data_IF_247975326238
#
_entry.id   IF_247975326238
#
_cell.length_a   1.000
_cell.length_b   1.000
_cell.length_c   1.000
_cell.angle_alpha   90.00
_cell.angle_beta   90.00
_cell.angle_gamma   90.00
#
_symmetry.space_group_name_H-M   'P 1'
#
loop_
_entity.id
_entity.type
_entity.pdbx_description
1 polymer ?
#
# COMPACT_ATOMS: atom_id res chain seq x y z
N UNK A 1 13.03 29.82 8.26
CA UNK A 1 12.05 29.72 9.70
C UNK A 1 11.80 31.12 10.78
N UNK A 2 11.03 31.38 11.34
CA UNK A 2 10.87 32.55 12.05
C UNK A 2 11.83 32.58 13.14
N UNK A 3 12.55 31.83 13.74
CA UNK A 3 13.99 31.70 14.72
C UNK A 3 14.97 31.54 13.89
N UNK A 4 15.43 31.52 12.62
CA UNK A 4 16.74 31.68 11.66
C UNK A 4 16.77 29.51 12.16
N UNK A 5 16.30 28.26 12.47
CA UNK A 5 16.53 27.66 12.72
C UNK A 5 16.53 26.20 11.22
N UNK A 6 17.36 25.49 10.68
CA UNK A 6 16.90 24.88 9.82
C UNK A 6 15.19 24.14 9.68
N UNK A 7 15.03 24.07 8.50
CA UNK A 7 13.94 23.28 8.45
C UNK A 7 13.47 22.71 7.44
N UNK A 8 13.03 21.60 7.35
CA UNK A 8 12.79 20.56 6.00
C UNK A 8 11.49 19.86 6.38
N UNK A 9 10.82 19.33 5.49
CA UNK A 9 9.63 19.11 5.49
C UNK A 9 9.49 17.74 3.92
N UNK A 10 8.97 16.79 4.18
CA UNK A 10 9.26 15.34 3.54
C UNK A 10 7.89 15.14 3.38
N UNK A 11 7.18 15.12 2.23
CA UNK A 11 6.13 14.90 1.50
C UNK A 11 6.34 13.07 0.73
N UNK A 12 5.48 12.44 1.31
CA UNK A 12 5.23 11.05 1.22
C UNK A 12 4.20 10.70 -0.24
N UNK A 13 3.62 11.71 -0.15
CA UNK A 13 2.18 11.42 -1.40
C UNK A 13 3.05 12.20 -2.71
N UNK A 14 2.43 11.44 -4.31
CA UNK A 14 2.77 11.93 -5.03
C UNK A 14 2.12 13.31 -5.37
N UNK A 15 0.46 13.92 -4.70
CA UNK A 15 -0.18 14.88 -4.44
C UNK A 15 0.63 15.62 -2.98
N UNK A 16 1.01 16.88 -2.83
CA UNK A 16 1.47 17.02 -1.95
C UNK A 16 0.30 17.73 -0.92
N UNK A 17 0.24 17.40 0.41
CA UNK A 17 -0.39 17.80 1.12
C UNK A 17 -1.02 18.87 1.69
N UNK A 18 -1.71 19.38 1.88
CA UNK A 18 -2.31 21.26 2.35
C UNK A 18 -1.27 21.75 3.25
N UNK A 19 -0.84 20.69 4.80
CA UNK A 19 0.50 21.83 5.52
C UNK A 19 1.26 21.42 4.94
N UNK A 20 1.72 20.09 4.60
CA UNK A 20 3.35 20.52 3.65
C UNK A 20 3.11 21.52 2.53
N UNK A 21 2.27 21.83 1.91
CA UNK A 21 2.00 23.01 1.04
C UNK A 21 2.48 24.18 1.39
N UNK A 22 1.77 24.51 2.77
CA UNK A 22 2.23 26.00 3.68
C UNK A 22 3.55 25.76 4.15
N UNK A 23 3.95 24.64 4.65
CA UNK A 23 5.24 24.74 5.29
C UNK A 23 6.40 24.60 4.30
N UNK A 24 6.38 24.00 3.29
CA UNK A 24 6.91 24.08 2.05
C UNK A 24 7.48 25.37 1.86
N UNK A 25 6.76 26.06 1.81
CA UNK A 25 6.92 28.09 1.02
C UNK A 25 8.06 28.17 2.42
N UNK A 26 7.80 27.83 3.69
CA UNK A 26 9.02 28.54 4.60
C UNK A 26 10.03 27.60 4.85
N UNK A 27 9.94 26.73 4.14
CA UNK A 27 11.20 25.78 4.95
C UNK A 27 12.64 25.86 4.06
N UNK A 28 13.35 25.26 4.21
CA UNK A 28 14.51 25.60 3.55
C UNK A 28 15.27 24.42 2.25
N UNK A 29 14.71 23.53 2.80
CA UNK A 29 14.12 21.83 2.03
C UNK A 29 12.82 21.52 1.86
N UNK A 30 13.04 20.51 0.71
CA UNK A 30 11.64 19.57 0.59
C UNK A 30 12.31 18.09 0.21
N UNK A 31 11.71 17.20 0.77
CA UNK A 31 11.88 15.98 0.18
C UNK A 31 10.92 15.64 0.12
N UNK A 32 10.53 14.54 -1.67
CA UNK A 32 10.07 14.12 -2.26
C UNK A 32 10.23 12.80 -2.17
N UNK A 33 8.94 11.99 -2.00
CA UNK A 33 8.61 10.42 -2.35
C UNK A 33 8.73 10.26 -3.75
N UNK A 34 8.26 10.97 -4.43
CA UNK A 34 8.31 11.28 -6.14
C UNK A 34 8.98 12.08 -6.98
N UNK A 35 8.94 11.62 -7.79
CA UNK A 35 10.11 12.56 -9.28
C UNK A 35 9.10 13.71 -9.17
N UNK A 36 7.36 13.27 -9.43
CA UNK A 36 6.74 14.62 -9.83
C UNK A 36 5.88 14.37 -8.43
N UNK A 37 5.72 15.78 -8.07
CA UNK A 37 5.31 16.07 -6.78
C UNK A 37 4.06 17.28 -7.20
N UNK A 38 2.93 17.40 -7.20
CA UNK A 38 2.16 17.70 -7.96
C UNK A 38 1.51 18.59 -6.56
N UNK A 39 0.95 19.93 -6.45
CA UNK A 39 1.13 20.97 -5.78
C UNK A 39 1.62 21.43 -5.19
N UNK A 40 3.15 21.51 -5.27
CA UNK A 40 4.30 21.85 -5.06
C UNK A 40 3.92 23.43 -4.89
N UNK A 41 4.23 24.35 -4.44
CA UNK A 41 4.47 25.33 -4.07
C UNK A 41 5.46 26.08 -5.16
N UNK A 42 5.64 27.24 -6.35
CA UNK A 42 6.10 27.66 -7.08
C UNK A 42 7.60 28.10 -6.27
N UNK A 43 7.38 29.11 -5.70
CA UNK A 43 8.54 28.91 -4.12
C UNK A 43 9.44 28.06 -4.08
N UNK A 44 8.63 27.02 -3.95
CA UNK A 44 9.81 25.54 -3.23
C UNK A 44 9.97 24.97 -4.21
N UNK A 45 10.08 25.30 -5.76
CA UNK A 45 10.77 24.56 -6.76
C UNK A 45 12.21 24.61 -6.89
N UNK A 46 12.79 25.24 -6.17
CA UNK A 46 14.36 25.31 -6.65
C UNK A 46 15.07 24.43 -5.02
N UNK A 47 14.28 23.83 -4.14
CA UNK A 47 14.54 23.60 -3.07
C UNK A 47 14.29 21.83 -2.98
N UNK A 48 13.60 21.74 -3.84
CA UNK A 48 13.22 19.55 -3.89
C UNK A 48 14.49 19.09 -3.70
N UNK A 49 14.21 17.85 -3.25
CA UNK A 49 15.13 16.80 -3.60
C UNK A 49 14.29 15.67 -3.66
N UNK A 50 14.64 14.36 -4.71
CA UNK A 50 13.88 13.59 -4.62
C UNK A 50 14.61 12.39 -3.65
N UNK A 51 14.21 11.51 -2.56
CA UNK A 51 15.14 11.09 -1.57
C UNK A 51 13.94 9.69 -1.50
N UNK A 52 12.87 9.29 -1.76
CA UNK A 52 12.13 8.75 -1.73
C UNK A 52 11.29 8.01 -0.68
N UNK A 53 10.32 7.59 0.01
CA UNK A 53 9.77 7.45 1.18
C UNK A 53 10.77 6.74 2.21
N UNK A 54 11.16 6.88 3.39
CA UNK A 54 11.91 6.41 4.58
C UNK A 54 10.92 4.98 4.64
N UNK A 55 11.73 3.78 4.88
CA UNK A 55 11.01 2.37 5.11
C UNK A 55 11.58 1.92 6.48
N UNK A 56 11.01 1.09 7.28
CA UNK A 56 11.69 0.07 8.05
C UNK A 56 12.36 -0.40 8.12
N UNK A 57 13.51 -0.67 9.19
CA UNK A 57 14.58 -1.77 8.93
C UNK A 57 14.09 -2.96 8.40
N UNK A 58 12.66 -3.76 9.37
CA UNK A 58 12.26 -5.21 8.78
C UNK A 58 11.63 -5.27 7.19
N UNK A 59 11.42 -4.01 6.62
CA UNK A 59 11.01 -3.60 4.88
C UNK A 59 12.51 -4.25 4.50
N UNK A 60 13.44 -3.78 4.66
CA UNK A 60 14.54 -3.79 4.21
C UNK A 60 15.16 -4.89 4.54
N UNK A 61 15.09 -5.66 5.40
CA UNK A 61 15.50 -7.42 5.48
C UNK A 61 15.08 -8.40 4.77
N UNK A 62 13.96 -7.34 3.98
CA UNK A 62 13.02 -8.45 3.36
C UNK A 62 13.17 -7.67 1.93
N UNK A 63 14.24 -6.98 1.57
CA UNK A 63 14.53 -6.45 -0.09
C UNK A 63 14.40 -7.44 -0.88
N UNK A 64 14.25 -7.48 -1.90
CA UNK A 64 14.66 -8.42 -3.14
C UNK A 64 14.38 -10.12 -2.57
N UNK A 65 13.49 -10.22 -1.82
CA UNK A 65 13.40 -11.60 -1.01
C UNK A 65 13.00 -12.38 -2.28
N UNK A 66 13.32 -13.54 -2.25
CA UNK A 66 12.96 -14.54 -3.31
C UNK A 66 11.09 -14.61 -3.29
N UNK A 67 10.88 -15.31 -4.54
CA UNK A 67 9.54 -15.61 -4.51
C UNK A 67 9.55 -16.77 -3.62
N UNK A 68 8.41 -17.70 -2.99
CA UNK A 68 7.76 -18.58 -2.64
C UNK A 68 7.74 -20.00 -4.00
N UNK A 69 7.54 -20.95 -3.71
CA UNK A 69 7.29 -21.61 -4.65
C UNK A 69 5.98 -21.33 -5.38
N UNK A 70 5.47 -21.86 -6.16
CA UNK A 70 4.07 -22.14 -6.90
C UNK A 70 3.54 -23.27 -6.90
N UNK A 71 3.63 -24.15 -5.82
CA UNK A 71 2.77 -25.05 -5.10
C UNK A 71 1.35 -24.69 -4.56
N UNK A 72 1.65 -23.32 -4.15
CA UNK A 72 -0.04 -22.75 -4.02
C UNK A 72 0.21 -21.28 -4.75
N UNK A 73 -0.40 -20.76 -4.88
CA UNK A 73 -0.26 -19.03 -5.49
C UNK A 73 -0.89 -18.57 -4.10
N UNK A 74 0.24 -17.83 -3.66
CA UNK A 74 -0.03 -17.04 -2.64
C UNK A 74 -0.63 -15.48 -2.78
N UNK A 75 -1.94 -15.44 -2.11
CA UNK A 75 -2.28 -13.80 -2.66
C UNK A 75 -2.64 -13.12 -1.26
N UNK A 76 -1.83 -12.12 -0.97
CA UNK A 76 -2.10 -11.02 0.22
C UNK A 76 -3.16 -9.88 0.18
N UNK A 77 -4.46 -9.79 0.69
CA UNK A 77 -5.31 -8.98 0.21
C UNK A 77 -5.43 -7.78 1.88
N UNK A 78 -4.75 -6.43 1.73
CA UNK A 78 -4.51 -5.70 2.82
C UNK A 78 -5.20 -4.22 2.58
N UNK A 79 -5.45 -3.43 3.40
CA UNK A 79 -6.12 -1.86 3.24
C UNK A 79 -5.86 -1.10 4.77
N UNK A 80 -5.50 -1.34 5.62
CA UNK A 80 -6.01 -0.86 6.52
C UNK A 80 -7.15 -0.68 7.24
N UNK A 81 -7.63 0.05 8.13
CA UNK A 81 -8.76 -0.36 8.79
C UNK A 81 -10.19 0.08 8.13
N UNK A 82 -9.77 1.21 6.92
CA UNK A 82 -10.64 1.45 6.17
C UNK A 82 -11.23 0.55 4.40
N UNK A 83 -9.59 -0.26 4.37
CA UNK A 83 -9.85 -1.46 3.24
C UNK A 83 -9.90 -2.00 3.54
N UNK A 84 -10.09 -2.73 4.72
CA UNK A 84 -10.23 -4.10 5.19
C UNK A 84 -12.07 -4.10 5.49
N UNK A 85 -12.54 -3.20 5.19
CA UNK A 85 -13.75 -3.50 5.33
C UNK A 85 -14.24 -3.63 3.77
N UNK A 86 -13.57 -2.95 2.94
CA UNK A 86 -13.79 -2.62 1.64
C UNK A 86 -13.54 -4.48 1.21
N UNK A 87 -12.55 -4.63 1.41
CA UNK A 87 -12.31 -5.72 1.30
C UNK A 87 -12.48 -7.34 1.63
N UNK A 88 -12.98 -7.26 2.59
CA UNK A 88 -13.95 -7.89 3.69
C UNK A 88 -15.24 -8.08 3.01
N UNK A 89 -16.07 -7.31 2.21
CA UNK A 89 -17.50 -7.46 1.35
C UNK A 89 -16.79 -7.71 0.20
N UNK A 90 -16.00 -7.41 -0.72
CA UNK A 90 -15.45 -7.36 -2.11
C UNK A 90 -14.73 -9.01 -2.55
N UNK A 91 -13.94 -8.88 -2.08
CA UNK A 91 -13.20 -10.49 -1.90
C UNK A 91 -14.17 -11.64 -2.52
N UNK A 92 -15.28 -11.47 -1.38
CA UNK A 92 -15.71 -13.13 -1.39
C UNK A 92 -16.34 -12.91 -2.75
N UNK A 93 -16.90 -12.17 -2.58
CA UNK A 93 -18.01 -12.02 -4.58
C UNK A 93 -16.68 -12.12 -5.90
N UNK A 94 -15.50 -11.91 -5.91
CA UNK A 94 -14.69 -12.12 -6.45
C UNK A 94 -14.03 -13.49 -6.61
N UNK A 95 -13.84 -14.11 -5.73
CA UNK A 95 -13.62 -15.79 -5.14
C UNK A 95 -14.94 -16.60 -5.33
N UNK A 96 -16.45 -16.33 -5.35
CA UNK A 96 -17.53 -17.00 -6.06
C UNK A 96 -17.70 -17.32 -7.52
N UNK A 97 -16.97 -16.24 -8.13
CA UNK A 97 -17.18 -15.89 -9.02
C UNK A 97 -15.63 -16.59 -9.89
N UNK A 98 -14.88 -16.69 -9.64
CA UNK A 98 -13.89 -17.95 -9.80
C UNK A 98 -14.27 -19.67 -10.16
N UNK A 99 -14.14 -20.00 -10.94
CA UNK A 99 -14.13 -21.32 -11.19
C UNK A 99 -13.53 -22.47 -9.99
N UNK A 100 -14.32 -23.21 -9.29
CA UNK A 100 -13.70 -24.12 -8.31
C UNK A 100 -11.79 -24.70 -8.72
N UNK A 101 -11.67 -25.07 -9.94
CA UNK A 101 -10.94 -25.75 -10.20
C UNK A 101 -9.49 -24.04 -9.69
N UNK A 102 -9.74 -22.74 -9.98
CA UNK A 102 -8.54 -21.77 -9.94
C UNK A 102 -8.67 -21.38 -8.75
N UNK A 103 -9.35 -22.24 -7.54
CA UNK A 103 -9.47 -21.56 -6.36
C UNK A 103 -8.42 -22.66 -5.34
N UNK A 104 -8.65 -24.14 -5.71
CA UNK A 104 -7.63 -24.50 -5.31
C UNK A 104 -6.27 -24.22 -5.14
N UNK A 105 -5.78 -24.15 -5.70
CA UNK A 105 -4.03 -23.43 -6.01
C UNK A 105 -4.31 -22.12 -5.08
N UNK A 106 -4.91 -21.32 -4.56
CA UNK A 106 -4.74 -20.43 -4.15
C UNK A 106 -4.43 -20.40 -2.02
N UNK A 107 -3.47 -19.97 -1.83
CA UNK A 107 -3.70 -19.87 0.16
C UNK A 107 -3.75 -18.44 -0.03
N UNK A 108 -4.87 -17.93 0.22
CA UNK A 108 -5.61 -16.58 0.82
C UNK A 108 -4.87 -15.95 2.32
N UNK A 109 -4.07 -14.90 2.42
CA UNK A 109 -3.56 -13.92 3.90
C UNK A 109 -4.89 -12.88 3.63
N UNK A 110 -5.54 -12.61 4.61
CA UNK A 110 -6.66 -11.72 3.89
C UNK A 110 -6.75 -10.51 5.45
N UNK A 111 -6.27 -9.05 5.58
CA UNK A 111 -7.19 -8.49 6.55
C UNK A 111 -8.05 -8.26 6.61
N UNK A 112 -8.97 -8.73 7.48
CA UNK A 112 -10.05 -8.44 7.96
C UNK A 112 -10.53 -7.77 9.24
N UNK A 113 -11.52 -7.29 9.33
CA UNK A 113 -12.29 -6.57 10.41
C UNK A 113 -12.85 -7.12 11.20
N UNK A 114 -12.11 -7.30 12.69
CA UNK A 114 -13.54 -8.13 13.62
C UNK A 114 -14.49 -8.66 13.76
N UNK A 115 -15.31 -7.31 13.06
CA UNK A 115 -16.86 -7.33 12.97
C UNK A 115 -17.00 -8.31 12.03
N UNK A 116 -16.16 -8.37 10.97
CA UNK A 116 -16.61 -8.76 9.70
C UNK A 116 -16.09 -10.50 9.51
N UNK A 117 -14.80 -10.51 10.40
CA UNK A 117 -14.33 -11.88 10.84
C UNK A 117 -15.20 -13.21 10.28
N UNK A 118 -16.27 -13.69 11.47
CA UNK A 118 -16.98 -14.54 11.28
C UNK A 118 -17.78 -15.04 9.88
N UNK A 119 -18.49 -13.78 9.50
CA UNK A 119 -18.83 -13.83 7.66
C UNK A 119 -18.08 -13.97 6.29
N UNK A 120 -17.22 -13.24 6.74
CA UNK A 120 -16.08 -13.57 5.69
C UNK A 120 -15.51 -15.05 5.77
N UNK A 121 -15.28 -16.19 6.76
CA UNK A 121 -14.61 -16.80 7.21
C UNK A 121 -15.43 -18.07 6.82
N UNK A 122 -16.92 -17.98 6.92
CA UNK A 122 -17.83 -18.91 6.34
C UNK A 122 -18.27 -18.84 5.11
N UNK A 123 -18.39 -17.27 4.15
CA UNK A 123 -18.08 -17.53 3.10
C UNK A 123 -16.57 -17.93 2.29
N UNK A 124 -15.65 -17.75 2.67
CA UNK A 124 -14.48 -18.56 2.50
C UNK A 124 -14.39 -20.53 2.55
N UNK A 125 -15.06 -20.43 3.23
CA UNK A 125 -15.09 -21.98 3.82
C UNK A 125 -16.06 -23.14 2.50
N UNK A 126 -16.94 -22.22 2.51
CA UNK A 126 -18.25 -22.74 1.60
C UNK A 126 -17.81 -22.84 0.47
N UNK A 127 -16.91 -21.64 0.29
CA UNK A 127 -15.94 -21.31 -1.22
C UNK A 127 -14.59 -23.18 -1.28
N UNK A 128 -14.37 -23.33 -0.28
CA UNK A 128 -13.21 -24.43 -0.24
C UNK A 128 -11.90 -23.50 -0.43
N UNK A 129 -11.74 -22.22 0.46
CA UNK A 129 -10.62 -21.58 0.49
C UNK A 129 -9.46 -22.14 1.37
N UNK A 130 -8.48 -21.85 1.31
CA UNK A 130 -7.72 -22.02 2.26
C UNK A 130 -7.08 -20.82 2.40
N UNK A 131 -7.56 -20.10 3.48
CA UNK A 131 -7.13 -18.85 4.04
C UNK A 131 -6.48 -18.49 5.78
N UNK A 132 -5.65 -17.51 5.80
CA UNK A 132 -5.28 -16.99 6.88
C UNK A 132 -5.76 -15.39 7.17
N UNK A 133 -7.07 -14.74 8.43
CA UNK A 133 -7.68 -14.02 8.11
C UNK A 133 -7.88 -13.21 9.41
N UNK A 134 -7.51 -12.49 9.64
CA UNK A 134 -6.83 -11.38 10.93
C UNK A 134 -6.83 -10.09 10.97
N UNK A 135 -7.18 -9.46 11.76
CA UNK A 135 -7.83 -7.93 12.09
C UNK A 135 -6.42 -7.02 11.60
N UNK A 136 -5.21 -7.81 12.12
CA UNK A 136 -3.84 -7.18 12.25
C UNK A 136 -3.06 -8.03 12.11
N UNK A 137 -1.90 -7.66 11.05
CA UNK A 137 -0.55 -8.49 11.25
C UNK A 137 0.38 -7.34 11.35
N UNK A 138 1.15 -8.12 12.91
CA UNK A 138 2.46 -7.58 13.03
C UNK A 138 3.56 -7.64 11.74
N UNK A 139 3.93 -8.75 11.50
CA UNK A 139 4.60 -9.07 10.42
C UNK A 139 4.47 -8.37 8.80
N UNK A 140 3.71 -7.92 8.40
CA UNK A 140 3.58 -7.72 7.28
C UNK A 140 4.40 -7.32 6.03
N UNK A 141 5.65 -6.92 6.57
CA UNK A 141 6.49 -6.97 5.27
C UNK A 141 6.80 -8.36 4.59
N UNK A 142 7.21 -9.36 5.78
CA UNK A 142 7.00 -10.61 5.64
C UNK A 142 6.22 -11.84 4.87
N UNK A 143 4.90 -11.33 4.81
CA UNK A 143 4.13 -11.60 4.65
C UNK A 143 3.84 -11.10 2.76
N UNK A 144 4.03 -9.68 2.63
CA UNK A 144 4.45 -9.05 1.47
C UNK A 144 5.39 -10.02 0.70
N UNK A 145 6.64 -10.26 1.31
CA UNK A 145 7.57 -11.32 0.72
C UNK A 145 7.14 -12.49 0.68
N UNK A 146 6.36 -12.77 1.04
CA UNK A 146 5.73 -14.46 1.03
C UNK A 146 4.90 -14.33 0.09
N UNK A 147 4.31 -13.66 -0.40
CA UNK A 147 3.25 -13.41 -1.73
C UNK A 147 3.44 -13.22 -2.95
N UNK A 148 3.04 -14.25 -3.70
CA UNK A 148 3.07 -13.60 -5.28
C UNK A 148 2.46 -12.94 -5.75
N UNK A 149 1.19 -12.44 -5.04
CA UNK A 149 0.71 -11.03 -5.46
C UNK A 149 -0.08 -10.48 -4.23
N UNK A 150 0.09 -9.19 -4.31
CA UNK A 150 -1.08 -8.36 -3.47
C UNK A 150 -2.01 -7.89 -3.96
N UNK A 151 -3.11 -7.96 -2.79
CA UNK A 151 -4.08 -6.86 -3.28
C UNK A 151 -4.51 -5.34 -2.31
N UNK A 152 -4.27 -4.17 -2.40
CA UNK A 152 -4.37 -3.49 -1.22
C UNK A 152 -4.29 -2.27 -1.98
N UNK A 153 -4.62 -1.33 -0.40
CA UNK A 153 -4.88 -0.01 -1.02
C UNK A 153 -3.59 0.52 -1.40
N UNK A 154 -3.42 1.96 -2.28
CA UNK A 154 -2.24 2.48 -2.43
C UNK A 154 -1.77 3.80 -1.76
N UNK A 155 -1.92 3.40 -0.54
CA UNK A 155 -0.78 4.23 0.51
C UNK A 155 0.54 4.81 0.64
N UNK A 156 1.03 6.04 0.10
CA UNK A 156 2.43 5.89 0.32
C UNK A 156 3.54 5.20 0.81
N UNK A 157 3.07 4.76 2.45
CA UNK A 157 4.12 3.81 2.85
C UNK A 157 3.84 2.24 2.18
N UNK A 158 2.87 2.04 1.58
CA UNK A 158 2.65 0.79 0.91
C UNK A 158 3.00 0.74 0.17
N UNK A 159 2.79 1.35 -0.81
CA UNK A 159 3.75 1.28 -2.24
C UNK A 159 5.29 1.51 -2.20
N UNK A 160 6.25 2.35 -1.06
CA UNK A 160 7.39 2.21 -0.48
C UNK A 160 7.80 0.84 -0.36
N UNK A 161 6.67 0.44 0.52
CA UNK A 161 7.45 -1.12 1.12
C UNK A 161 7.18 -2.07 -0.29
N UNK A 162 5.96 -2.38 -1.13
CA UNK A 162 5.79 -3.19 -2.22
C UNK A 162 7.21 -2.82 -2.92
N UNK A 163 7.45 -1.20 -3.56
CA UNK A 163 8.70 -1.47 -4.53
C UNK A 163 10.35 -2.09 -3.55
N UNK A 164 10.20 -1.74 -2.61
CA UNK A 164 11.52 -2.43 -2.10
C UNK A 164 11.78 -3.79 -1.99
N UNK A 165 10.63 -4.44 -1.53
CA UNK A 165 10.44 -5.80 -1.37
C UNK A 165 10.52 -6.78 -2.95
N UNK A 166 9.71 -5.75 -3.78
CA UNK A 166 9.54 -6.19 -5.68
C UNK A 166 8.24 -7.35 -5.41
N UNK A 167 7.14 -6.94 -5.01
CA UNK A 167 6.11 -7.56 -4.93
C UNK A 167 5.38 -7.15 -6.16
N UNK A 168 4.53 -7.84 -7.34
CA UNK A 168 3.39 -7.10 -8.00
C UNK A 168 2.42 -6.85 -7.26
N UNK A 169 1.37 -5.76 -7.30
CA UNK A 169 0.51 -5.62 -7.00
C UNK A 169 -0.97 -5.01 -7.57
N UNK A 170 -2.16 -5.55 -7.21
CA UNK A 170 -3.31 -4.96 -7.55
C UNK A 170 -4.00 -3.54 -6.71
N UNK A 171 -3.49 -2.59 -6.97
CA UNK A 171 -4.05 -1.33 -6.12
C UNK A 171 -5.32 -0.86 -6.23
N UNK A 172 -6.11 -1.05 -5.17
CA UNK A 172 -7.48 -0.42 -5.07
C UNK A 172 -7.32 1.22 -4.12
N UNK A 173 -7.37 2.42 -5.17
CA UNK A 173 -7.18 3.23 -4.46
C UNK A 173 -8.40 4.04 -3.83
N UNK A 174 -8.27 4.16 -2.03
CA UNK A 174 -9.45 5.21 -1.46
C UNK A 174 -10.32 6.09 -2.46
N UNK A 175 -11.44 5.81 -2.51
CA UNK A 175 -12.83 6.75 -3.13
C UNK A 175 -12.82 7.79 -2.39
N UNK A 176 -13.00 8.76 -3.04
CA UNK A 176 -12.91 10.05 -2.64
C UNK A 176 -11.86 10.65 -1.52
N UNK A 177 -10.71 10.21 -1.53
CA UNK A 177 -9.76 11.10 -0.94
C UNK A 177 -10.11 12.89 -1.29
N UNK A 178 -9.29 13.28 -0.45
CA UNK A 178 -9.67 15.04 -0.31
C UNK A 178 -8.98 14.98 -1.87
N UNK A 179 -8.13 14.79 -1.80
CA UNK A 179 -6.69 14.75 -2.75
C UNK A 179 -6.57 14.39 -3.91
N UNK A 180 -7.21 12.97 -3.48
CA UNK A 180 -6.91 11.92 -4.39
C UNK A 180 -5.61 11.28 -4.62
N UNK A 181 -4.65 11.63 -3.46
CA UNK A 181 -3.51 11.11 -3.64
C UNK A 181 -3.23 9.77 -3.59
N UNK A 182 -3.83 9.07 -2.86
CA UNK A 182 -3.79 7.27 -3.42
C UNK A 182 -3.89 7.02 -4.72
N UNK A 183 -4.83 7.68 -5.82
CA UNK A 183 -4.94 7.23 -6.88
C UNK A 183 -3.11 7.39 -7.47
N UNK A 184 -2.80 9.12 -7.45
CA UNK A 184 -1.54 9.79 -8.36
C UNK A 184 -0.24 8.72 -7.48
N UNK A 185 -0.35 8.05 -6.19
CA UNK A 185 0.44 7.54 -5.68
C UNK A 185 0.30 5.67 -6.87
N UNK A 186 -0.85 5.44 -6.72
CA UNK A 186 -1.08 4.35 -7.57
C UNK A 186 -0.31 4.52 -9.33
N UNK A 187 -0.77 5.52 -9.91
CA UNK A 187 -0.23 5.77 -11.31
C UNK A 187 1.45 6.22 -11.56
N UNK A 188 1.66 6.86 -10.62
CA UNK A 188 3.04 6.76 -10.58
C UNK A 188 3.97 5.88 -10.12
N UNK A 189 3.51 4.40 -9.29
CA UNK A 189 3.85 3.57 -9.10
C UNK A 189 4.12 2.46 -10.35
N UNK A 190 3.12 2.39 -11.21
CA UNK A 190 2.04 2.04 -12.07
C UNK A 190 3.33 2.05 -13.55
N UNK A 191 3.57 3.31 -13.32
CA UNK A 191 4.24 3.75 -14.80
C UNK A 191 5.98 3.49 -14.74
N UNK A 192 6.41 3.20 -13.36
CA UNK A 192 7.95 2.90 -13.07
C UNK A 192 7.84 0.93 -13.22
N UNK A 193 6.67 0.46 -13.95
CA UNK A 193 6.92 -0.96 -14.11
C UNK A 193 6.12 -1.41 -13.14
#
# INVERSE_FOLDING_TARGET
SRLGIPCCVHDQNAVMGRANRVLARVSDAVASSFSELCGLPPSAAGKVTVTGNPVRDIVLHQRAAAYPSFTKFHLLVFGGSQGAQFFGDFMPRVFAAMAAADRVGIRLTQQVRQENMAAVAAAYRDLGLDCDLQPFFTDMPARIAWSHLVVCRSGASTIAELGVIGRPAVMVPLPHAIDNDQLHNAESFAGAG
#
